data_IF_001428562980
#
_entry.id   IF_001428562980
#
_cell.length_a   1.000
_cell.length_b   1.000
_cell.length_c   1.000
_cell.angle_alpha   90.00
_cell.angle_beta   90.00
_cell.angle_gamma   90.00
#
_symmetry.space_group_name_H-M   'P 1'
#
loop_
_entity.id
_entity.type
_entity.pdbx_description
1 polymer ?
#
# COMPACT_ATOMS: atom_id res chain seq x y z
N UNK A 1 -4.75 0.88 18.71
CA UNK A 1 -3.50 1.28 19.19
C UNK A 1 -3.16 2.58 18.42
N UNK A 2 -2.50 3.48 18.97
CA UNK A 2 -1.96 4.55 18.43
C UNK A 2 -1.50 4.14 16.47
N UNK A 3 -0.99 3.20 16.40
CA UNK A 3 -0.24 2.66 15.61
C UNK A 3 -2.04 2.30 14.31
N UNK A 4 -3.16 2.09 14.78
CA UNK A 4 -4.50 1.80 14.00
C UNK A 4 -4.73 3.11 13.65
N UNK A 5 -4.66 4.63 14.16
CA UNK A 5 -4.98 5.88 13.96
C UNK A 5 -4.14 6.18 13.02
N UNK A 6 -2.77 5.85 13.23
CA UNK A 6 -1.69 6.11 11.99
C UNK A 6 -1.97 6.40 10.05
N UNK A 7 -2.80 4.64 10.03
CA UNK A 7 -3.27 4.10 9.11
C UNK A 7 -4.24 5.10 8.26
N UNK A 8 -5.41 4.89 9.09
CA UNK A 8 -5.88 6.36 8.23
C UNK A 8 -5.67 7.78 8.14
N UNK A 9 -4.84 7.94 8.77
CA UNK A 9 -4.02 9.27 8.40
C UNK A 9 -3.19 9.42 7.34
N UNK A 10 -2.61 8.06 6.77
CA UNK A 10 -1.64 8.01 5.44
C UNK A 10 -2.57 7.57 4.17
N UNK A 11 -4.01 7.44 4.73
CA UNK A 11 -5.17 7.51 3.74
C UNK A 11 -5.79 8.09 3.51
N UNK A 12 -5.97 8.99 4.77
CA UNK A 12 -6.68 10.44 4.66
C UNK A 12 -6.14 11.81 4.13
N UNK A 13 -5.04 11.47 4.41
CA UNK A 13 -4.02 12.69 3.72
C UNK A 13 -3.92 12.74 2.32
N UNK A 14 -3.53 11.64 2.02
CA UNK A 14 -3.73 11.88 0.00
C UNK A 14 -5.39 12.20 -0.44
N UNK A 15 -6.07 11.91 0.76
CA UNK A 15 -7.70 12.31 0.39
C UNK A 15 -7.96 13.53 0.63
N UNK A 16 -7.72 14.28 1.57
CA UNK A 16 -7.46 15.60 2.27
C UNK A 16 -6.94 16.20 1.14
N UNK A 17 -5.36 16.11 0.60
CA UNK A 17 -4.85 17.34 0.45
C UNK A 17 -5.05 17.20 -1.33
N UNK A 18 -5.97 15.89 -1.88
CA UNK A 18 -6.61 16.41 -3.08
C UNK A 18 -8.35 16.81 -3.09
N UNK A 19 -8.65 16.61 -1.98
CA UNK A 19 -9.86 17.50 -1.69
C UNK A 19 -9.64 18.97 -1.22
N UNK A 20 -8.67 18.96 -0.26
CA UNK A 20 -8.46 20.81 -0.42
C UNK A 20 -7.61 21.43 -1.85
N UNK A 21 -7.21 20.89 -2.32
CA UNK A 21 -6.99 21.54 -3.88
C UNK A 21 -7.85 21.23 -5.08
N UNK A 22 -8.86 20.34 -4.72
CA UNK A 22 -10.02 20.04 -5.36
C UNK A 22 -11.19 21.75 -5.46
N UNK A 23 -11.37 21.45 -4.24
CA UNK A 23 -12.15 22.62 -3.46
C UNK A 23 -11.74 24.34 -3.95
N UNK A 24 -10.12 24.35 -3.66
CA UNK A 24 -9.54 25.55 -4.18
C UNK A 24 -9.60 25.75 -5.93
N UNK A 25 -9.91 24.68 -6.21
CA UNK A 25 -9.74 24.43 -7.76
C UNK A 25 -8.21 24.90 -8.41
N UNK A 26 -7.28 23.60 -7.84
CA UNK A 26 -5.93 23.58 -7.94
C UNK A 26 -5.27 22.62 -8.33
N UNK A 27 -6.65 21.60 -8.33
CA UNK A 27 -6.18 20.24 -8.93
C UNK A 27 -6.23 20.16 -10.72
N UNK A 28 -5.06 19.75 -11.35
CA UNK A 28 -5.45 20.15 -12.96
C UNK A 28 -5.12 18.53 -13.12
N UNK A 29 -5.65 18.27 -14.47
CA UNK A 29 -5.08 16.94 -15.12
C UNK A 29 -3.92 16.41 -14.97
N UNK A 30 -3.56 15.63 -14.53
CA UNK A 30 -2.19 14.74 -14.49
C UNK A 30 -1.20 15.53 -13.54
N UNK A 31 -1.87 16.07 -12.42
CA UNK A 31 -1.53 16.08 -11.25
C UNK A 31 -1.15 14.40 -10.57
N UNK A 32 -0.85 13.91 -9.28
CA UNK A 32 -0.65 12.80 -9.48
C UNK A 32 0.17 12.54 -8.05
N UNK A 33 0.03 11.05 -7.63
CA UNK A 33 -0.08 11.32 -6.09
C UNK A 33 0.97 9.26 -6.55
N UNK A 34 1.69 9.57 -5.40
CA UNK A 34 2.53 8.25 -5.27
C UNK A 34 2.93 7.54 -4.16
N UNK A 35 2.71 6.16 -4.24
CA UNK A 35 2.39 4.93 -3.36
C UNK A 35 3.81 3.53 -3.65
N UNK A 36 4.16 3.09 -2.73
CA UNK A 36 5.01 1.97 -3.36
C UNK A 36 3.96 1.38 -3.25
N UNK A 37 4.51 -0.23 -4.07
CA UNK A 37 4.24 -1.40 -4.38
C UNK A 37 3.28 -2.02 -3.41
N UNK A 38 3.96 -2.04 -2.14
CA UNK A 38 3.52 -2.88 -1.05
C UNK A 38 2.35 -1.97 -0.07
N UNK A 39 2.22 -1.07 -0.70
CA UNK A 39 1.34 0.02 0.32
C UNK A 39 -0.18 -0.25 -0.18
N UNK A 40 -0.94 0.19 0.50
CA UNK A 40 -2.51 -0.53 -0.10
C UNK A 40 -3.01 0.01 -0.95
N UNK A 41 -4.38 -0.61 -1.37
CA UNK A 41 -4.66 -0.29 -2.49
C UNK A 41 -6.16 0.71 -2.59
N UNK A 42 -5.90 0.80 -1.44
CA UNK A 42 -7.06 1.94 -1.02
C UNK A 42 -6.61 3.22 -1.37
N UNK A 43 -5.31 3.62 -1.63
CA UNK A 43 -5.30 4.73 -2.00
C UNK A 43 -5.27 5.12 -3.45
N UNK A 44 -5.08 3.70 -4.31
CA UNK A 44 -5.79 4.13 -5.91
C UNK A 44 -6.78 4.47 -5.89
N UNK A 45 -7.83 3.85 -5.50
CA UNK A 45 -9.28 3.91 -5.28
C UNK A 45 -9.55 5.44 -5.15
N UNK A 46 -9.19 5.61 -3.72
CA UNK A 46 -9.29 7.51 -3.74
C UNK A 46 -8.81 8.03 -5.01
N UNK A 47 -7.40 7.84 -5.41
CA UNK A 47 -7.24 8.68 -6.80
C UNK A 47 -7.81 8.89 -7.84
N UNK A 48 -8.01 7.49 -8.42
CA UNK A 48 -9.11 6.90 -9.38
C UNK A 48 -10.50 7.48 -8.86
N UNK A 49 -11.18 7.89 -7.81
CA UNK A 49 -12.33 8.71 -7.90
C UNK A 49 -12.06 10.04 -7.90
N UNK A 50 -11.27 10.29 -7.62
CA UNK A 50 -10.83 12.05 -7.90
C UNK A 50 -10.42 12.63 -9.04
N UNK A 51 -9.51 11.52 -10.18
CA UNK A 51 -9.04 11.89 -11.56
C UNK A 51 -7.71 11.79 -11.02
N UNK A 52 -7.19 11.83 -10.20
CA UNK A 52 -5.79 11.59 -9.81
C UNK A 52 -5.08 10.45 -10.61
N UNK A 53 -3.53 10.91 -11.11
CA UNK A 53 -3.05 9.93 -11.50
C UNK A 53 -2.43 9.44 -10.25
N UNK A 54 -2.37 7.63 -10.55
CA UNK A 54 -1.79 6.72 -9.74
C UNK A 54 -0.51 6.81 -9.77
N UNK A 55 0.78 6.53 -9.46
CA UNK A 55 2.06 5.91 -9.32
C UNK A 55 2.62 4.97 -8.31
N UNK A 56 2.39 3.94 -9.16
CA UNK A 56 3.59 2.64 -8.01
C UNK A 56 4.86 3.07 -8.48
N UNK A 57 5.71 2.95 -7.35
CA UNK A 57 6.89 2.44 -7.39
C UNK A 57 7.54 1.81 -6.18
N UNK A 58 8.98 1.54 -6.13
CA UNK A 58 9.62 0.41 -5.02
C UNK A 58 9.50 1.24 -3.51
N UNK A 59 9.97 0.48 -2.50
CA UNK A 59 10.07 1.15 -1.25
C UNK A 59 11.29 1.43 -1.05
N UNK A 60 11.32 2.37 -0.59
CA UNK A 60 12.06 3.82 -0.23
C UNK A 60 12.18 4.74 -1.02
N UNK A 61 11.79 5.72 0.06
CA UNK A 61 11.41 7.44 -0.83
C UNK A 61 12.49 8.15 -1.75
N UNK A 62 13.33 7.23 -2.04
CA UNK A 62 14.60 7.67 -3.18
C UNK A 62 13.76 7.55 -4.35
N UNK A 63 12.68 6.68 -4.70
CA UNK A 63 11.81 6.51 -5.18
C UNK A 63 10.49 7.41 -6.15
N UNK A 64 9.88 7.49 -4.57
CA UNK A 64 9.24 8.74 -4.44
C UNK A 64 9.61 10.10 -5.07
N UNK A 65 11.10 10.13 -4.66
CA UNK A 65 11.52 11.65 -5.02
C UNK A 65 11.74 11.46 -6.09
N UNK A 66 11.99 10.49 -6.64
CA UNK A 66 12.35 10.06 -8.16
C UNK A 66 11.33 10.39 -9.45
N UNK A 67 10.12 10.12 -8.89
CA UNK A 67 8.98 10.05 -9.96
C UNK A 67 8.47 11.81 -9.76
N UNK A 68 9.15 12.30 -8.68
CA UNK A 68 8.40 13.52 -8.42
C UNK A 68 9.95 14.54 -9.66
N UNK A 69 11.32 14.51 -9.10
CA UNK A 69 12.27 14.84 -10.00
C UNK A 69 11.37 14.97 -11.95
N UNK A 70 11.19 13.35 -11.74
CA UNK A 70 11.07 13.11 -13.64
C UNK A 70 9.45 14.19 -13.94
N UNK A 71 8.78 14.64 -13.71
CA UNK A 71 7.67 15.45 -13.53
C UNK A 71 7.96 16.81 -13.49
N UNK A 72 9.06 17.15 -12.52
CA UNK A 72 9.20 18.41 -12.26
C UNK A 72 8.98 19.88 -13.45
N UNK A 73 8.38 20.75 -13.10
CA UNK A 73 7.98 21.62 -14.08
C UNK A 73 6.71 20.90 -14.99
N UNK A 74 6.48 19.93 -14.96
CA UNK A 74 5.69 19.18 -16.13
C UNK A 74 3.92 19.01 -15.22
N UNK A 75 4.11 18.48 -14.40
CA UNK A 75 2.95 17.84 -13.24
C UNK A 75 3.36 18.28 -11.53
N UNK A 76 2.01 18.20 -11.08
CA UNK A 76 2.21 18.59 -10.00
C UNK A 76 2.15 17.24 -8.99
N UNK A 77 3.04 16.81 -8.00
CA UNK A 77 3.05 16.33 -6.91
C UNK A 77 2.25 16.47 -5.91
N UNK A 78 0.91 15.70 -5.53
CA UNK A 78 0.04 16.45 -4.14
C UNK A 78 0.37 15.05 -3.03
N UNK A 79 1.31 14.18 -3.01
CA UNK A 79 1.13 13.45 -1.68
C UNK A 79 1.77 12.06 -2.38
N UNK A 80 2.21 11.30 -1.13
CA UNK A 80 2.84 10.24 -1.26
C UNK A 80 3.06 9.38 -0.20
N UNK A 81 3.47 8.39 0.07
CA UNK A 81 3.80 7.71 0.86
C UNK A 81 4.52 6.29 1.38
N UNK A 82 5.04 5.30 2.00
CA UNK A 82 5.23 4.52 2.36
C UNK A 82 4.32 3.94 3.47
N UNK A 83 4.03 2.05 3.31
CA UNK A 83 3.71 1.55 4.44
C UNK A 83 4.02 1.65 5.62
N UNK A 84 5.21 2.29 6.00
CA UNK A 84 6.49 2.41 6.92
C UNK A 84 6.55 3.71 7.69
N UNK A 85 5.14 4.42 7.16
CA UNK A 85 4.91 5.85 8.07
C UNK A 85 5.37 7.00 7.38
N UNK A 86 6.25 6.20 6.60
CA UNK A 86 7.21 7.91 5.61
C UNK A 86 6.08 8.57 4.78
N UNK A 87 5.53 9.76 5.05
CA UNK A 87 4.53 10.65 4.28
C UNK A 87 5.43 11.74 3.78
N UNK A 88 4.82 12.16 2.59
CA UNK A 88 5.31 13.74 2.13
C UNK A 88 4.26 14.32 1.34
N UNK A 89 3.42 15.41 1.85
CA UNK A 89 2.88 16.35 1.29
C UNK A 89 3.48 17.25 0.35
N UNK A 90 2.89 16.97 -1.20
CA UNK A 90 3.51 18.44 -2.13
C UNK A 90 5.00 18.09 -2.21
N UNK A 91 5.91 18.89 -3.08
CA UNK A 91 7.42 18.89 -3.71
C UNK A 91 8.09 19.54 -3.04
N UNK A 92 8.16 20.59 -1.50
CA UNK A 92 8.83 21.02 -1.83
C UNK A 92 9.81 20.63 -0.83
N UNK A 93 10.26 19.81 -0.18
CA UNK A 93 11.04 18.93 0.07
C UNK A 93 11.33 17.02 -1.01
N UNK A 94 12.22 16.58 -0.70
CA UNK A 94 12.48 15.41 -1.51
C UNK A 94 12.83 13.98 -0.50
N UNK A 95 12.22 14.13 0.72
CA UNK A 95 12.53 13.20 1.38
C UNK A 95 10.98 13.24 2.65
N UNK A 96 10.87 12.05 3.16
CA UNK A 96 9.54 11.96 3.66
C UNK A 96 9.58 13.25 4.99
N UNK A 97 8.82 14.06 5.41
CA UNK A 97 8.81 15.11 6.32
C UNK A 97 7.73 15.02 7.27
N UNK A 98 7.82 14.91 8.48
CA UNK A 98 7.32 14.58 9.73
C UNK A 98 6.82 15.50 10.43
N UNK A 99 6.96 17.18 9.52
CA UNK A 99 6.72 18.48 10.20
C UNK A 99 5.47 18.80 9.62
N UNK A 100 5.67 18.39 8.24
CA UNK A 100 4.17 18.46 7.54
C UNK A 100 3.55 17.46 7.61
N UNK A 101 3.80 16.81 7.91
CA UNK A 101 2.94 15.08 8.24
C UNK A 101 1.86 15.62 9.37
N UNK A 102 2.36 15.59 10.19
CA UNK A 102 2.19 16.45 11.52
C UNK A 102 1.18 17.95 10.91
N UNK A 103 1.42 18.61 10.71
CA UNK A 103 0.39 19.69 10.41
C UNK A 103 -0.64 19.61 9.30
N UNK A 104 -0.76 18.50 8.58
CA UNK A 104 -1.60 18.31 7.94
C UNK A 104 -2.51 17.34 8.71
N UNK A 105 -2.36 16.58 9.43
CA UNK A 105 -3.06 15.69 10.34
C UNK A 105 -3.19 16.64 11.30
N UNK A 106 -3.18 17.86 11.81
CA UNK A 106 -3.92 18.81 12.70
C UNK A 106 -5.17 19.52 11.90
N UNK A 107 -5.05 19.29 10.45
CA UNK A 107 -5.69 19.86 9.54
C UNK A 107 -6.76 18.77 9.50
N UNK A 108 -6.54 17.67 8.65
CA UNK A 108 -7.54 16.60 9.13
C UNK A 108 -8.30 16.52 10.15
N UNK A 109 -7.44 16.89 11.59
CA UNK A 109 -8.59 16.51 13.04
C UNK A 109 -9.80 17.87 13.06
N UNK A 110 -8.97 19.34 12.39
CA UNK A 110 -10.12 20.41 12.70
C UNK A 110 -10.88 20.05 11.55
N UNK A 111 -10.74 19.45 10.28
CA UNK A 111 -11.88 19.26 9.13
C UNK A 111 -12.82 18.21 9.93
N UNK A 112 -12.59 17.34 10.14
CA UNK A 112 -13.61 16.43 11.17
C UNK A 112 -13.92 16.95 12.28
N UNK A 113 -13.51 17.71 13.08
CA UNK A 113 -14.47 18.35 13.77
C UNK A 113 -15.06 19.49 13.55
N UNK A 114 -15.22 19.90 12.63
CA UNK A 114 -16.06 21.00 11.85
C UNK A 114 -16.75 20.30 10.93
N UNK A 115 -16.79 19.00 11.12
CA UNK A 115 -17.93 17.99 10.33
C UNK A 115 -18.77 17.27 11.55
N UNK A 116 -18.50 17.47 12.68
CA UNK A 116 -19.08 16.68 13.73
C UNK A 116 -18.46 15.59 13.93
N UNK A 117 -17.41 15.16 13.49
CA UNK A 117 -16.53 13.60 13.32
C UNK A 117 -15.68 13.72 13.90
N UNK A 118 -14.92 12.87 13.90
CA UNK A 118 -13.67 11.70 14.82
C UNK A 118 -13.02 11.50 13.72
N UNK A 119 -11.59 11.29 13.71
CA UNK A 119 -10.59 10.89 12.78
C UNK A 119 -11.37 9.19 12.62
N UNK A 120 -11.92 8.52 13.86
CA UNK A 120 -11.99 7.38 13.69
C UNK A 120 -13.50 7.78 12.48
N UNK A 121 -14.43 8.38 12.51
CA UNK A 121 -15.94 8.48 11.63
C UNK A 121 -14.93 8.91 10.23
N UNK A 122 -14.31 9.65 10.09
CA UNK A 122 -13.11 9.64 8.80
C UNK A 122 -12.68 8.41 8.17
N UNK A 123 -12.05 7.80 9.12
CA UNK A 123 -11.74 6.39 8.75
C UNK A 123 -12.78 5.51 8.31
N UNK A 124 -14.22 5.59 8.83
CA UNK A 124 -14.97 4.57 9.01
C UNK A 124 -15.58 4.98 7.10
N UNK A 125 -15.99 6.38 7.14
CA UNK A 125 -16.38 6.91 5.42
C UNK A 125 -15.31 6.44 4.49
N UNK A 126 -13.90 5.86 4.52
CA UNK A 126 -13.14 5.37 3.99
C UNK A 126 -13.64 4.48 3.44
N UNK A 127 -13.54 3.66 4.64
CA UNK A 127 -13.75 2.16 4.27
C UNK A 127 -15.07 1.49 3.69
N UNK A 128 -16.34 2.42 4.01
CA UNK A 128 -17.10 2.52 3.43
C UNK A 128 -17.45 3.03 2.10
N UNK A 129 -16.73 3.71 2.03
CA UNK A 129 -16.47 4.55 0.14
C UNK A 129 -15.64 3.41 -0.68
N UNK A 130 -14.57 3.60 -0.20
CA UNK A 130 -13.77 2.44 -0.89
C UNK A 130 -13.68 0.99 -0.80
N UNK A 131 -14.44 0.43 -0.05
CA UNK A 131 -13.52 -1.06 0.87
C UNK A 131 -13.20 -1.21 2.08
N UNK A 132 -13.36 -1.83 2.83
CA UNK A 132 -12.59 -2.39 3.86
C UNK A 132 -11.00 -2.85 3.62
N UNK A 133 -9.70 -2.00 3.72
CA UNK A 133 -8.50 -3.10 3.83
C UNK A 133 -8.32 -3.14 5.25
N UNK A 134 -7.26 -4.37 5.88
CA UNK A 134 -6.35 -4.67 6.64
C UNK A 134 -5.04 -4.91 6.06
N UNK A 135 -4.04 -4.06 6.63
CA UNK A 135 -2.71 -4.26 6.05
C UNK A 135 -2.05 -5.46 7.16
N UNK A 136 -1.35 -5.83 7.00
CA UNK A 136 -0.04 -6.57 8.04
C UNK A 136 0.93 -6.63 7.56
N UNK A 137 2.09 -6.76 8.13
CA UNK A 137 3.14 -6.91 8.10
C UNK A 137 4.25 -8.33 8.80
N UNK A 138 4.47 -9.24 8.56
CA UNK A 138 5.09 -10.13 9.21
C UNK A 138 6.41 -10.01 8.76
N UNK A 139 7.61 -9.75 9.80
CA UNK A 139 8.74 -10.17 9.59
C UNK A 139 9.61 -11.59 10.09
N UNK A 140 9.85 -12.04 9.13
CA UNK A 140 10.89 -13.16 9.52
C UNK A 140 12.19 -13.10 9.45
N UNK A 141 12.77 -13.05 10.82
CA UNK A 141 14.53 -12.92 11.28
C UNK A 141 15.34 -14.12 10.89
N UNK A 142 16.42 -14.32 9.80
CA UNK A 142 16.99 -15.73 10.06
C UNK A 142 18.37 -14.75 10.43
N UNK A 143 19.08 -15.40 11.56
CA UNK A 143 19.97 -14.89 12.06
C UNK A 143 21.45 -15.28 11.32
N UNK A 144 22.18 -14.51 11.33
CA UNK A 144 23.67 -14.96 10.56
C UNK A 144 23.75 -15.09 8.88
N UNK A 145 24.71 -15.69 8.69
CA UNK A 145 25.12 -16.16 7.43
C UNK A 145 24.24 -16.82 7.08
N UNK A 146 24.36 -18.02 7.54
CA UNK A 146 23.00 -19.72 6.68
C UNK A 146 21.75 -19.10 6.47
N UNK A 147 21.15 -18.00 7.53
CA UNK A 147 19.75 -17.30 7.59
C UNK A 147 19.81 -16.44 6.33
N UNK A 148 20.86 -15.76 5.78
CA UNK A 148 20.84 -15.01 4.73
C UNK A 148 20.47 -16.01 3.42
N UNK A 149 21.43 -16.86 3.37
CA UNK A 149 20.91 -17.84 2.42
C UNK A 149 19.27 -18.96 2.36
N UNK A 150 18.90 -19.06 3.48
CA UNK A 150 18.12 -19.38 3.77
C UNK A 150 17.00 -18.80 3.20
N UNK A 151 16.32 -17.24 3.53
CA UNK A 151 16.08 -16.50 2.74
C UNK A 151 16.12 -15.96 1.40
N UNK A 152 17.80 -15.79 0.75
CA UNK A 152 17.34 -16.72 -0.79
C UNK A 152 16.92 -17.72 -0.96
N UNK A 153 16.92 -18.57 -0.67
CA UNK A 153 16.14 -20.21 -1.31
C UNK A 153 14.90 -19.76 -1.13
N UNK A 154 14.13 -19.40 0.09
CA UNK A 154 13.18 -18.96 0.11
C UNK A 154 12.49 -18.31 -1.26
N UNK A 155 12.95 -17.22 -1.56
CA UNK A 155 12.70 -16.25 -2.81
C UNK A 155 12.69 -17.70 -4.25
N UNK A 156 13.99 -18.03 -3.79
CA UNK A 156 13.63 -19.03 -5.16
C UNK A 156 12.39 -19.67 -4.82
N UNK A 157 12.54 -20.43 -3.74
CA UNK A 157 11.16 -21.35 -3.85
C UNK A 157 9.82 -21.06 -4.21
N UNK A 158 9.67 -19.54 -3.63
CA UNK A 158 8.25 -18.91 -4.15
C UNK A 158 8.69 -18.49 -5.33
N UNK A 159 9.36 -18.56 -6.83
CA UNK A 159 9.37 -18.44 -7.59
C UNK A 159 9.41 -19.58 -8.57
N UNK A 160 9.82 -20.77 -8.40
CA UNK A 160 9.80 -22.11 -8.95
C UNK A 160 8.31 -22.48 -8.71
N UNK A 161 7.78 -22.01 -7.59
CA UNK A 161 6.54 -22.60 -6.63
C UNK A 161 5.81 -22.00 -6.56
N UNK A 162 4.94 -21.12 -7.10
CA UNK A 162 4.74 -20.16 -6.89
C UNK A 162 3.25 -20.27 -5.72
N UNK A 163 2.44 -19.91 -4.95
CA UNK A 163 1.47 -20.22 -4.21
C UNK A 163 0.06 -20.22 -5.36
N UNK A 164 -0.74 -20.96 -5.63
CA UNK A 164 -2.06 -20.79 -6.29
C UNK A 164 -2.88 -20.28 -5.56
N UNK A 165 -2.90 -20.44 -4.14
CA UNK A 165 -3.99 -19.89 -3.26
C UNK A 165 -3.73 -19.42 -1.61
N UNK A 166 -4.16 -18.18 -1.05
CA UNK A 166 -3.36 -17.76 -0.15
C UNK A 166 -4.96 -17.64 1.16
N UNK A 167 -4.93 -18.18 2.06
CA UNK A 167 -5.81 -18.15 2.80
C UNK A 167 -7.33 -18.32 2.11
N UNK A 168 -7.31 -19.26 1.65
CA UNK A 168 -9.04 -20.09 1.14
C UNK A 168 -8.88 -19.26 -0.39
N UNK A 169 -8.49 -17.94 -0.91
CA UNK A 169 -8.54 -17.93 -2.18
C UNK A 169 -7.56 -17.84 -2.86
N UNK A 170 -7.65 -18.32 -4.43
CA UNK A 170 -7.25 -18.34 -5.46
C UNK A 170 -6.66 -17.15 -5.95
N UNK A 171 -5.10 -17.92 -6.57
CA UNK A 171 -3.88 -16.43 -6.69
C UNK A 171 -4.60 -16.23 -8.44
N UNK A 172 -4.78 -14.72 -8.97
CA UNK A 172 -5.26 -14.47 -10.00
C UNK A 172 -3.96 -13.88 -10.48
N UNK A 173 -3.08 -13.36 -10.18
CA UNK A 173 -2.23 -12.24 -10.82
C UNK A 173 -0.82 -12.39 -9.96
N UNK A 174 -0.03 -13.24 -10.81
CA UNK A 174 1.81 -13.16 -9.57
C UNK A 174 2.16 -12.66 -10.62
N UNK A 175 2.71 -11.32 -9.66
CA UNK A 175 4.47 -10.63 -10.08
C UNK A 175 5.55 -10.76 -9.66
N UNK A 176 6.63 -10.94 -10.99
CA UNK A 176 8.19 -10.87 -10.41
C UNK A 176 8.68 -9.64 -10.73
N UNK A 177 8.91 -8.58 -9.96
CA UNK A 177 9.48 -7.56 -10.20
C UNK A 177 11.33 -7.87 -10.42
N UNK A 178 11.92 -8.95 -10.69
CA UNK A 178 12.86 -9.34 -10.90
C UNK A 178 13.63 -9.54 -12.24
N UNK A 179 12.29 -10.21 -12.64
CA UNK A 179 11.97 -10.64 -14.33
C UNK A 179 11.44 -9.50 -15.28
N UNK A 180 10.41 -8.83 -14.29
CA UNK A 180 9.37 -7.64 -14.56
C UNK A 180 8.45 -8.28 -15.38
N UNK A 181 8.04 -9.52 -14.96
CA UNK A 181 7.13 -10.14 -15.21
C UNK A 181 5.63 -10.10 -14.64
N UNK A 182 4.42 -9.93 -15.16
CA UNK A 182 3.15 -10.69 -14.64
C UNK A 182 2.35 -11.64 -15.40
N UNK A 183 1.78 -12.45 -14.58
CA UNK A 183 1.35 -13.89 -15.08
C UNK A 183 0.27 -13.28 -14.76
N UNK A 184 -0.96 -13.89 -15.30
CA UNK A 184 -2.42 -14.00 -15.09
C UNK A 184 -2.86 -15.52 -15.36
N UNK A 185 -4.13 -15.40 -14.15
CA UNK A 185 -4.34 -17.37 -14.39
C UNK A 185 -4.88 -17.67 -15.76
N UNK A 186 -5.48 -16.95 -16.48
CA UNK A 186 -5.84 -17.58 -17.88
C UNK A 186 -4.05 -18.00 -18.97
N UNK A 187 -3.04 -17.35 -18.24
CA UNK A 187 -1.76 -17.70 -18.53
C UNK A 187 -1.29 -16.66 -19.50
N UNK A 188 -1.98 -15.58 -19.71
CA UNK A 188 -1.27 -14.43 -20.36
C UNK A 188 -0.24 -13.36 -19.51
N UNK A 189 0.54 -13.35 -20.27
CA UNK A 189 1.87 -12.50 -19.47
C UNK A 189 2.28 -10.82 -19.97
N UNK A 190 2.48 -10.38 -19.11
CA UNK A 190 2.68 -8.75 -19.79
C UNK A 190 3.86 -8.12 -18.83
N UNK A 191 4.58 -6.99 -19.37
CA UNK A 191 6.09 -6.68 -18.99
C UNK A 191 5.22 -5.56 -17.59
N UNK A 192 5.62 -5.34 -16.60
CA UNK A 192 5.91 -4.70 -15.40
C UNK A 192 6.45 -3.26 -15.83
N UNK A 193 6.05 -1.88 -16.06
CA UNK A 193 6.50 -0.83 -16.55
C UNK A 193 7.16 -0.40 -14.61
N UNK A 194 8.02 -0.56 -14.83
CA UNK A 194 8.98 -0.37 -13.58
C UNK A 194 10.80 0.01 -13.92
N UNK A 195 11.30 1.24 -13.39
CA UNK A 195 11.86 1.89 -13.69
C UNK A 195 13.68 1.03 -13.74
N UNK A 196 13.41 -0.14 -12.95
CA UNK A 196 14.88 -1.47 -12.79
C UNK A 196 13.99 -2.74 -12.58
N UNK A 197 14.83 -3.26 -12.06
CA UNK A 197 14.85 -4.93 -11.27
C UNK A 197 14.81 -4.61 -9.62
N UNK A 198 13.81 -5.25 -9.52
CA UNK A 198 13.82 -5.69 -7.83
C UNK A 198 13.81 -7.28 -6.88
N UNK A 199 14.20 -6.99 -6.21
CA UNK A 199 14.21 -8.26 -5.53
C UNK A 199 12.78 -8.65 -4.86
N UNK A 200 11.52 -8.44 -5.38
CA UNK A 200 10.24 -8.46 -5.16
C UNK A 200 9.26 -9.33 -5.67
N UNK A 201 8.23 -10.01 -4.86
CA UNK A 201 7.05 -10.89 -5.32
C UNK A 201 5.98 -10.33 -5.11
N UNK A 202 4.90 -10.76 -5.85
CA UNK A 202 3.61 -9.83 -5.50
C UNK A 202 2.51 -10.66 -6.07
N UNK A 203 1.32 -11.22 -5.26
CA UNK A 203 0.36 -12.44 -5.79
C UNK A 203 -0.79 -11.27 -5.09
N UNK A 204 -1.93 -11.34 -5.98
CA UNK A 204 -3.30 -11.24 -5.90
C UNK A 204 -4.21 -12.11 -6.30
N UNK A 205 -4.90 -12.05 -4.88
CA UNK A 205 -6.18 -13.28 -5.10
C UNK A 205 -7.24 -12.79 -5.72
N UNK A 206 -8.25 -13.55 -5.91
CA UNK A 206 -9.64 -13.22 -6.70
C UNK A 206 -10.84 -12.00 -5.71
N UNK A 207 -10.34 -12.47 -4.61
CA UNK A 207 -11.18 -11.62 -3.39
C UNK A 207 -10.53 -10.27 -2.99
N UNK A 208 -9.39 -9.80 -4.17
CA UNK A 208 -8.58 -8.51 -3.98
C UNK A 208 -7.26 -8.49 -2.87
N UNK A 209 -7.31 -9.69 -2.02
CA UNK A 209 -6.24 -9.45 -1.20
C UNK A 209 -5.32 -9.97 -2.08
N UNK A 210 -4.07 -8.76 -1.28
CA UNK A 210 -2.45 -8.95 -1.67
C UNK A 210 -1.65 -9.43 -1.13
N UNK A 211 -0.24 -10.31 -1.07
CA UNK A 211 0.67 -10.47 -0.79
C UNK A 211 1.79 -10.03 -1.26
N UNK A 212 2.67 -9.28 -1.01
CA UNK A 212 3.99 -8.64 -1.50
C UNK A 212 5.23 -9.58 -0.37
N UNK A 213 6.17 -10.24 -1.02
CA UNK A 213 7.16 -11.00 -0.52
C UNK A 213 8.61 -9.95 -1.13
N UNK A 214 8.76 -9.37 0.22
CA UNK A 214 10.41 -8.80 -0.22
C UNK A 214 11.73 -9.20 1.09
N UNK A 215 12.85 -9.29 0.47
CA UNK A 215 14.03 -9.65 1.73
C UNK A 215 14.69 -8.41 2.04
N UNK A 216 14.94 -8.04 3.09
CA UNK A 216 15.59 -6.73 3.40
C UNK A 216 17.18 -6.90 2.55
N UNK A 217 17.28 -5.75 2.20
CA UNK A 217 18.94 -5.38 1.59
C UNK A 217 19.97 -5.41 2.52
N UNK A 218 19.59 -4.84 3.82
CA UNK A 218 20.72 -4.59 4.94
C UNK A 218 20.78 -5.53 6.11
N UNK A 219 19.93 -6.34 6.30
CA UNK A 219 19.28 -7.09 7.50
C UNK A 219 19.07 -8.38 7.03
N UNK A 220 19.44 -9.46 7.71
CA UNK A 220 19.15 -10.99 7.39
C UNK A 220 17.38 -11.40 7.55
N UNK A 221 16.38 -10.60 7.10
CA UNK A 221 15.26 -10.92 7.23
C UNK A 221 14.37 -10.69 5.90
N UNK A 222 12.96 -11.25 5.51
CA UNK A 222 12.24 -11.32 4.91
C UNK A 222 10.66 -10.74 5.20
N UNK A 223 10.89 -9.80 4.66
CA UNK A 223 9.00 -9.05 5.29
C UNK A 223 7.68 -9.79 4.18
N UNK A 224 6.85 -9.90 4.58
CA UNK A 224 5.51 -10.21 4.22
C UNK A 224 4.47 -8.72 4.21
N UNK A 225 3.95 -8.25 3.66
CA UNK A 225 3.08 -7.52 3.00
C UNK A 225 1.89 -8.18 2.58
N UNK A 226 0.82 -8.05 4.07
CA UNK A 226 -0.11 -8.81 3.70
C UNK A 226 -1.11 -7.76 3.63
N UNK A 227 -2.14 -7.07 2.27
CA UNK A 227 -3.81 -6.69 2.51
C UNK A 227 -4.66 -7.67 2.13
N UNK A 228 -6.00 -7.67 2.92
CA UNK A 228 -6.95 -8.22 3.08
C UNK A 228 -8.09 -7.12 2.97
N UNK A 229 -8.72 -7.47 1.90
CA UNK A 229 -10.31 -6.79 1.74
C UNK A 229 -11.64 -7.33 2.01
N UNK A 230 -12.08 -6.49 1.82
CA UNK A 230 -13.51 -6.52 2.38
C UNK A 230 -14.59 -5.82 1.81
N UNK A 231 -15.58 -6.00 0.82
CA UNK A 231 -16.22 -5.02 0.40
C UNK A 231 -17.60 -5.00 1.03
N UNK A 232 -18.03 -5.85 1.89
CA UNK A 232 -19.19 -6.35 2.34
C UNK A 232 -19.31 -5.28 3.82
N UNK A 233 -18.18 -4.44 3.99
CA UNK A 233 -18.38 -2.81 4.69
C UNK A 233 -19.59 -1.67 4.26
N UNK A 234 -21.01 -2.04 5.05
CA UNK A 234 -21.77 -0.87 4.53
C UNK A 234 -22.17 0.16 5.53
N UNK A 235 -21.32 -0.01 6.73
CA UNK A 235 -22.06 0.71 7.39
C UNK A 235 -20.68 0.63 9.14
N UNK A 236 -20.82 1.97 9.65
CA UNK A 236 -19.50 1.30 10.70
C UNK A 236 -19.77 0.81 11.66
N UNK A 237 -20.72 -0.32 11.68
CA UNK A 237 -21.17 -0.97 12.59
C UNK A 237 -20.66 -2.75 12.24
N UNK A 238 -20.50 -2.57 10.65
CA UNK A 238 -19.71 -3.49 10.32
C UNK A 238 -18.30 -3.93 10.81
N UNK A 239 -17.55 -3.01 11.15
CA UNK A 239 -16.37 -2.50 11.29
C UNK A 239 -15.38 -4.09 11.99
N UNK A 240 -16.43 -4.30 13.53
CA UNK A 240 -15.89 -5.46 14.08
C UNK A 240 -15.76 -7.04 13.24
N UNK A 241 -17.17 -6.85 12.63
CA UNK A 241 -16.34 -8.33 11.73
C UNK A 241 -16.11 -8.24 10.92
N UNK A 242 -15.67 -6.67 10.46
CA UNK A 242 -14.50 -7.21 9.11
C UNK A 242 -13.53 -7.13 9.27
N UNK A 243 -13.22 -6.58 11.11
CA UNK A 243 -12.10 -6.94 11.39
C UNK A 243 -11.41 -8.07 12.04
N UNK A 244 -12.34 -8.65 12.37
CA UNK A 244 -12.62 -10.20 12.54
C UNK A 244 -12.01 -11.40 11.43
N UNK A 245 -13.06 -10.67 10.81
CA UNK A 245 -12.71 -11.98 9.19
C UNK A 245 -11.24 -11.67 8.54
N UNK A 246 -11.23 -10.42 8.51
CA UNK A 246 -9.82 -9.74 8.20
C UNK A 246 -8.50 -10.58 8.68
N UNK A 247 -8.55 -10.73 9.77
CA UNK A 247 -7.63 -11.37 11.49
C UNK A 247 -7.45 -12.65 10.82
N UNK A 248 -8.34 -12.96 10.75
CA UNK A 248 -8.54 -14.83 10.42
C UNK A 248 -8.62 -15.06 9.30
N UNK A 249 -8.51 -14.29 8.36
CA UNK A 249 -8.02 -14.56 7.02
C UNK A 249 -5.97 -14.13 6.81
N UNK A 250 -5.91 -13.16 7.50
CA UNK A 250 -4.41 -13.20 7.62
C UNK A 250 -3.64 -14.30 8.27
N UNK A 251 -4.55 -14.97 9.41
CA UNK A 251 -3.84 -16.23 10.31
C UNK A 251 -3.60 -17.35 9.29
N UNK A 252 -4.82 -17.05 8.17
CA UNK A 252 -4.67 -18.81 7.37
C UNK A 252 -3.60 -18.19 6.07
N UNK A 253 -3.26 -17.05 5.67
CA UNK A 253 -1.81 -16.51 4.73
C UNK A 253 -0.70 -17.14 5.37
N UNK A 254 -1.19 -16.71 6.65
CA UNK A 254 0.39 -16.83 7.45
C UNK A 254 0.37 -18.94 7.29
N UNK A 255 -0.47 -19.50 7.28
CA UNK A 255 -0.36 -20.78 7.90
C UNK A 255 -0.12 -21.09 6.02
N UNK A 256 -0.86 -20.54 5.23
CA UNK A 256 -0.86 -21.39 4.23
C UNK A 256 0.88 -21.06 3.50
N UNK A 257 1.67 -19.94 4.27
CA UNK A 257 2.84 -19.46 3.58
C UNK A 257 3.90 -19.86 4.42
N UNK A 258 3.97 -20.99 5.84
CA UNK A 258 4.27 -21.73 6.59
C UNK A 258 5.50 -20.24 7.38
N UNK A 259 4.39 -19.49 7.83
CA UNK A 259 5.04 -18.23 8.76
C UNK A 259 4.43 -18.50 10.04
#
# INVERSE_FOLDING_TARGET
>A
TMLELCTPVAYGSPKVAAYHRKAKGLLKKGDFIVKTIVTTEVIRKIADKQGIEMRDCYTGFKWIASEIAKSEGKQQYIGGGEESYGFLAEDFVRDKDAVSACSLLAEICAYAKDQGKTLYDILMDIYIEYGFSREFTVNVVKPGKSGADEIKQMMTDFRNNPPQELGGSKVVVWKDYQTLEQLEADGSKSKLDMPTTSNVLQWFCEDGTKVSVRPSGTEPKIKFYIEVKDNTMKCSNCYGRCMEGAEAKIEAIKKSLNL
#
